data_IF_495911130360
#
_entry.id   IF_495911130360
#
_cell.length_a   1.000
_cell.length_b   1.000
_cell.length_c   1.000
_cell.angle_alpha   90.00
_cell.angle_beta   90.00
_cell.angle_gamma   90.00
#
_symmetry.space_group_name_H-M   'P 1'
#
loop_
_entity.id
_entity.type
_entity.pdbx_description
1 polymer ?
#
# COMPACT_ATOMS: atom_id res chain seq x y z
N UNK A 1 -18.91 20.72 -4.68
CA UNK A 1 -17.66 21.32 -4.22
C UNK A 1 -17.79 23.08 -4.39
N UNK A 2 -18.22 23.59 -5.56
CA UNK A 2 -17.90 24.91 -5.45
C UNK A 2 -19.18 25.53 -4.47
N UNK A 3 -20.88 25.36 -5.10
CA UNK A 3 -20.96 25.53 -2.98
C UNK A 3 -21.32 25.07 -1.88
N UNK A 4 -20.27 24.34 -1.67
CA UNK A 4 -19.89 24.02 -0.71
C UNK A 4 -19.12 24.99 0.30
N UNK A 5 -17.68 24.82 -0.54
CA UNK A 5 -16.79 26.17 -0.50
C UNK A 5 -17.49 27.68 -0.27
N UNK A 6 -18.99 28.08 -0.95
CA UNK A 6 -19.28 29.40 -1.05
C UNK A 6 -20.17 29.55 0.22
N UNK A 7 -20.72 27.85 1.11
CA UNK A 7 -21.40 28.38 2.00
C UNK A 7 -20.74 28.17 2.91
N UNK A 8 -19.56 27.72 3.24
CA UNK A 8 -18.74 27.69 4.12
C UNK A 8 -17.91 29.22 4.39
N UNK A 9 -17.89 29.96 2.98
CA UNK A 9 -17.31 31.43 2.76
C UNK A 9 -18.04 32.21 4.04
N UNK A 10 -19.45 32.23 2.65
CA UNK A 10 -20.78 32.84 3.43
C UNK A 10 -20.65 32.89 4.89
N UNK A 11 -20.61 31.58 5.43
CA UNK A 11 -20.70 31.46 7.05
C UNK A 11 -19.77 32.24 7.63
N UNK A 12 -17.90 31.99 7.20
CA UNK A 12 -17.25 32.46 7.42
C UNK A 12 -17.10 33.91 7.85
N UNK A 13 -17.75 34.77 6.79
CA UNK A 13 -18.14 35.86 6.56
C UNK A 13 -19.07 36.51 7.25
N UNK A 14 -20.53 35.86 7.90
CA UNK A 14 -21.50 36.20 8.80
C UNK A 14 -20.65 35.91 9.90
N UNK A 15 -19.74 35.76 10.24
CA UNK A 15 -19.38 35.11 11.58
C UNK A 15 -18.44 35.88 12.56
N UNK A 16 -17.59 36.77 11.32
CA UNK A 16 -16.48 37.25 11.52
C UNK A 16 -16.64 38.67 12.46
N UNK A 17 -17.70 39.55 12.36
CA UNK A 17 -17.98 40.78 13.72
C UNK A 17 -18.55 40.54 14.49
N UNK A 18 -19.12 39.44 14.90
CA UNK A 18 -20.03 38.93 16.32
C UNK A 18 -18.98 38.88 17.38
N UNK A 19 -19.74 39.88 18.56
CA UNK A 19 -19.21 40.05 19.97
C UNK A 19 -20.15 38.78 20.50
N UNK A 20 -20.24 37.78 21.01
CA UNK A 20 -19.14 37.59 21.31
C UNK A 20 -18.81 36.56 19.70
N UNK A 21 -17.13 36.03 19.81
CA UNK A 21 -16.59 35.44 18.58
C UNK A 21 -17.21 34.13 18.44
N UNK A 22 -17.86 33.55 17.65
CA UNK A 22 -19.17 32.62 17.27
C UNK A 22 -17.35 31.51 16.65
N UNK A 23 -17.61 30.78 16.99
CA UNK A 23 -16.24 29.61 16.37
C UNK A 23 -17.16 28.60 15.82
N UNK A 24 -17.39 28.41 14.69
CA UNK A 24 -18.05 27.09 14.42
C UNK A 24 -17.18 25.87 14.34
N UNK A 25 -17.29 24.45 15.33
CA UNK A 25 -16.74 23.52 15.45
C UNK A 25 -17.04 22.48 14.51
N UNK A 26 -17.92 22.77 14.15
CA UNK A 26 -18.32 21.73 12.95
C UNK A 26 -19.52 22.16 12.41
N UNK A 27 -19.77 21.81 10.88
CA UNK A 27 -21.14 21.54 10.30
C UNK A 27 -21.42 20.24 10.12
N UNK A 28 -22.88 19.38 10.21
CA UNK A 28 -23.69 18.84 9.75
C UNK A 28 -24.21 19.04 8.36
N UNK A 29 -23.53 18.50 7.36
CA UNK A 29 -24.76 18.87 6.59
C UNK A 29 -25.36 17.57 5.63
N UNK A 30 -24.97 16.31 6.27
CA UNK A 30 -25.96 15.18 5.71
C UNK A 30 -24.86 14.54 4.69
N UNK A 31 -23.62 15.48 3.80
CA UNK A 31 -23.28 14.52 2.84
C UNK A 31 -21.63 13.96 3.40
N UNK A 32 -21.94 13.21 4.36
CA UNK A 32 -20.72 12.50 5.04
C UNK A 32 -19.70 11.39 3.90
N UNK A 33 -20.80 10.49 3.58
CA UNK A 33 -20.59 9.20 2.18
C UNK A 33 -19.99 10.12 1.16
N UNK A 34 -20.19 11.30 0.19
CA UNK A 34 -19.37 11.76 -0.58
C UNK A 34 -17.90 12.56 -0.32
N UNK A 35 -18.12 13.21 1.13
CA UNK A 35 -16.81 13.89 1.52
C UNK A 35 -16.02 12.45 2.01
N UNK A 36 -16.61 11.42 2.11
CA UNK A 36 -15.37 10.59 2.99
C UNK A 36 -14.77 9.31 1.59
N UNK A 37 -15.17 9.40 0.78
CA UNK A 37 -14.89 9.14 -0.37
C UNK A 37 -13.83 9.66 -1.27
N UNK A 38 -14.25 11.44 -1.11
CA UNK A 38 -13.15 12.20 -1.60
C UNK A 38 -12.08 12.25 -0.95
N UNK A 39 -12.33 11.92 0.14
CA UNK A 39 -11.32 12.01 1.11
C UNK A 39 -10.14 10.77 1.15
N UNK A 40 -10.42 9.74 0.75
CA UNK A 40 -10.31 8.36 0.59
C UNK A 40 -9.40 8.27 -0.70
N UNK A 41 -10.38 8.95 -1.82
CA UNK A 41 -9.22 9.23 -3.02
C UNK A 41 -8.08 10.20 -3.23
N UNK A 42 -8.29 10.94 -2.27
CA UNK A 42 -7.25 12.11 -1.63
C UNK A 42 -5.96 11.21 -0.91
N UNK A 43 -6.37 10.53 0.03
CA UNK A 43 -5.60 9.52 1.13
C UNK A 43 -4.54 8.96 0.04
N UNK A 44 -5.10 8.29 -1.08
CA UNK A 44 -4.63 7.50 -1.89
C UNK A 44 -3.32 7.81 -2.58
N UNK A 45 -2.53 9.27 -2.32
CA UNK A 45 -1.86 9.86 -2.85
C UNK A 45 -0.49 9.63 -1.28
N UNK A 46 -1.03 9.50 -0.41
CA UNK A 46 -0.12 8.79 0.28
C UNK A 46 0.94 7.89 0.35
N UNK A 47 -0.42 6.71 0.03
CA UNK A 47 -0.41 5.53 -0.20
C UNK A 47 0.16 5.03 -1.12
N UNK A 48 0.59 6.06 -2.53
CA UNK A 48 1.51 6.08 -3.65
C UNK A 48 2.80 6.19 -2.84
N UNK A 49 2.96 6.97 -2.46
CA UNK A 49 4.16 7.92 -1.92
C UNK A 49 4.85 6.66 -0.82
N UNK A 50 4.01 5.96 -0.03
CA UNK A 50 4.21 4.73 0.61
C UNK A 50 4.72 3.57 0.12
N UNK A 51 3.99 3.08 -1.12
CA UNK A 51 4.62 2.03 -1.73
C UNK A 51 5.45 2.38 -2.90
N UNK A 52 5.87 3.89 -3.42
CA UNK A 52 7.11 3.70 -4.02
C UNK A 52 8.48 3.65 -3.23
N UNK A 53 8.30 4.43 -1.68
CA UNK A 53 9.40 4.57 -0.37
C UNK A 53 10.13 3.16 -0.14
N UNK A 54 8.48 2.35 0.04
CA UNK A 54 8.90 0.67 0.04
C UNK A 54 9.82 0.05 -0.83
N UNK A 55 9.30 0.43 -2.19
CA UNK A 55 10.05 -0.13 -3.22
C UNK A 55 11.41 0.18 -3.61
N UNK A 56 11.31 1.50 -2.90
CA UNK A 56 13.18 2.08 -2.87
C UNK A 56 13.63 1.25 -2.18
N UNK A 57 13.15 0.51 -0.87
CA UNK A 57 13.84 -0.34 0.56
C UNK A 57 13.87 -1.10 -0.15
N UNK A 58 13.67 -2.27 -0.63
CA UNK A 58 13.51 -3.23 -1.15
C UNK A 58 14.46 -3.37 -2.43
N UNK A 59 14.69 -2.63 -3.23
CA UNK A 59 15.49 -2.35 -4.14
C UNK A 59 17.31 -2.51 -3.48
N UNK A 60 17.12 -1.72 -2.24
CA UNK A 60 18.52 -1.34 -1.61
C UNK A 60 18.63 -2.74 -1.05
N UNK A 61 17.86 -3.68 -0.42
CA UNK A 61 18.19 -4.62 0.34
C UNK A 61 18.49 -5.79 -0.29
N UNK A 62 17.61 -6.25 -1.94
CA UNK A 62 17.47 -6.64 -2.85
C UNK A 62 18.94 -6.49 -3.96
N UNK A 63 20.09 -6.02 -3.34
CA UNK A 63 20.88 -5.36 -4.44
C UNK A 63 20.81 -4.99 -5.54
N UNK A 64 19.89 -4.25 -5.90
CA UNK A 64 19.06 -3.34 -7.21
C UNK A 64 18.69 -4.50 -7.88
N UNK A 65 17.90 -5.46 -7.51
CA UNK A 65 17.65 -6.89 -8.14
C UNK A 65 16.05 -6.37 -8.31
N UNK A 66 15.31 -5.44 -9.93
CA UNK A 66 14.31 -5.49 -10.52
C UNK A 66 13.49 -6.47 -10.75
N UNK A 67 14.20 -7.08 -11.11
CA UNK A 67 13.02 -8.44 -11.32
C UNK A 67 12.19 -8.67 -9.92
N UNK A 68 12.90 -9.27 -8.72
CA UNK A 68 12.37 -9.16 -7.44
C UNK A 68 11.01 -8.15 -7.61
N UNK A 69 11.53 -7.21 -7.42
CA UNK A 69 10.49 -5.95 -7.23
C UNK A 69 8.95 -6.32 -8.15
N UNK A 70 9.37 -6.32 -9.46
CA UNK A 70 8.64 -6.55 -10.45
C UNK A 70 7.35 -7.82 -10.06
N UNK A 71 8.31 -8.48 -9.66
CA UNK A 71 7.31 -9.85 -9.38
C UNK A 71 6.34 -9.77 -7.90
N UNK A 72 7.11 -9.04 -7.04
CA UNK A 72 6.71 -8.98 -5.94
C UNK A 72 4.96 -7.65 -6.20
N UNK A 73 5.54 -6.82 -6.98
CA UNK A 73 4.26 -6.25 -6.81
C UNK A 73 3.05 -6.34 -8.41
N UNK A 74 3.68 -7.67 -8.99
CA UNK A 74 2.99 -8.31 -10.02
C UNK A 74 2.13 -9.43 -8.74
N UNK A 75 2.69 -9.96 -8.12
CA UNK A 75 1.86 -10.96 -6.80
C UNK A 75 1.14 -10.20 -6.23
N UNK A 76 1.06 -8.82 -5.48
CA UNK A 76 0.59 -8.35 -4.97
C UNK A 76 -1.05 -7.35 -5.76
N UNK A 77 -0.61 -7.41 -7.11
CA UNK A 77 -1.91 -7.00 -7.85
C UNK A 77 -2.95 -7.92 -8.19
N UNK A 78 -1.93 -9.26 -8.33
CA UNK A 78 -3.11 -10.49 -8.80
C UNK A 78 -3.86 -10.79 -7.42
N UNK A 79 -2.71 -11.14 -6.46
CA UNK A 79 -3.63 -10.84 -5.30
C UNK A 79 -4.86 -10.39 -4.82
N UNK A 80 -4.76 -9.21 -4.81
CA UNK A 80 -5.76 -7.75 -4.78
C UNK A 80 -6.76 -8.15 -5.96
N UNK A 81 -6.69 -8.57 -7.19
CA UNK A 81 -7.91 -9.02 -8.14
C UNK A 81 -8.30 -9.69 -8.35
N UNK A 82 -7.69 -11.84 -7.56
CA UNK A 82 -8.64 -12.29 -6.99
C UNK A 82 -9.27 -12.50 -6.44
N UNK A 83 -9.03 -11.59 -4.88
CA UNK A 83 -9.69 -11.28 -3.88
C UNK A 83 -10.72 -10.44 -4.29
N UNK A 84 -10.92 -9.38 -4.80
CA UNK A 84 -11.97 -8.95 -5.53
C UNK A 84 -13.23 -9.25 -6.58
N UNK A 85 -12.62 -10.13 -7.02
CA UNK A 85 -13.22 -11.28 -7.80
C UNK A 85 -13.90 -11.99 -7.35
N UNK A 86 -13.24 -12.86 -6.27
CA UNK A 86 -13.93 -13.59 -5.25
C UNK A 86 -15.06 -12.59 -4.18
N UNK A 87 -15.13 -11.65 -4.04
CA UNK A 87 -16.06 -10.63 -2.91
C UNK A 87 -17.04 -10.29 -3.94
N UNK A 88 -16.75 -9.80 -5.21
CA UNK A 88 -18.03 -9.46 -6.23
C UNK A 88 -18.92 -10.99 -6.90
N UNK A 89 -17.88 -11.54 -7.52
CA UNK A 89 -18.61 -12.66 -7.89
C UNK A 89 -19.12 -13.89 -7.30
N UNK A 90 -18.15 -14.00 -6.17
CA UNK A 90 -18.55 -15.20 -5.73
C UNK A 90 -19.73 -15.06 -4.11
N UNK A 91 -19.21 -14.17 -3.57
CA UNK A 91 -20.02 -13.35 -2.33
C UNK A 91 -21.08 -12.55 -2.79
N UNK A 92 -21.29 -12.40 -4.05
CA UNK A 92 -22.06 -11.16 -4.40
C UNK A 92 -22.31 -10.46 -3.44
N UNK A 93 -21.80 -9.28 -2.59
CA UNK A 93 -22.48 -8.18 -2.01
C UNK A 93 -22.28 -7.40 -2.90
N UNK A 94 -23.10 -6.68 -2.79
CA UNK A 94 -23.88 -5.30 -3.69
C UNK A 94 -22.63 -4.35 -3.47
N UNK A 95 -22.52 -3.67 -2.00
CA UNK A 95 -21.81 -2.45 -1.19
C UNK A 95 -20.52 -2.96 -1.12
N UNK A 96 -19.41 -2.13 -1.50
CA UNK A 96 -18.16 -2.32 -1.19
C UNK A 96 -17.99 -1.25 -0.35
N UNK A 97 -17.84 -1.69 0.96
CA UNK A 97 -17.62 -0.76 2.44
C UNK A 97 -16.24 -0.34 1.83
N UNK A 98 -15.91 1.15 2.29
CA UNK A 98 -14.60 1.96 2.01
C UNK A 98 -13.67 1.27 3.52
N UNK A 99 -13.72 0.67 4.23
CA UNK A 99 -13.23 0.10 4.95
C UNK A 99 -11.79 -0.96 4.48
N UNK A 100 -12.46 -1.79 3.04
CA UNK A 100 -11.77 -2.74 2.29
C UNK A 100 -10.89 -1.83 1.66
N UNK A 101 -10.65 -0.60 1.41
CA UNK A 101 -9.08 0.26 0.95
C UNK A 101 -8.51 -0.07 1.57
N UNK A 102 -8.79 0.07 3.11
CA UNK A 102 -7.30 -0.46 4.53
C UNK A 102 -7.01 -1.71 3.72
N UNK A 103 -7.45 -2.56 3.46
CA UNK A 103 -6.59 -3.67 2.99
C UNK A 103 -5.40 -3.84 2.12
N UNK A 104 -5.72 -2.91 1.62
CA UNK A 104 -4.56 -2.73 0.85
C UNK A 104 -3.59 -2.20 1.57
N UNK A 105 -3.71 -1.02 2.23
CA UNK A 105 -2.59 -0.88 3.05
C UNK A 105 -1.73 -1.71 3.80
N UNK A 106 -2.56 -2.36 3.99
CA UNK A 106 -2.12 -3.87 5.24
C UNK A 106 -1.44 -4.87 3.93
N UNK A 107 -2.08 -5.10 3.26
CA UNK A 107 -1.36 -5.55 2.12
C UNK A 107 -0.13 -5.22 1.66
N UNK A 108 0.45 -3.80 1.57
CA UNK A 108 1.35 -3.10 0.86
C UNK A 108 2.44 -3.84 1.72
N UNK A 109 2.18 -3.38 3.30
CA UNK A 109 3.05 -4.07 4.31
C UNK A 109 3.61 -5.03 4.81
N UNK A 110 1.99 -6.02 4.87
CA UNK A 110 2.27 -7.62 4.79
C UNK A 110 3.34 -7.93 3.91
N UNK A 111 2.96 -7.86 2.23
CA UNK A 111 3.81 -8.29 1.44
C UNK A 111 4.97 -8.20 1.11
N UNK A 112 5.13 -7.07 1.64
CA UNK A 112 7.12 -6.88 1.86
C UNK A 112 8.11 -7.31 2.81
N UNK A 113 7.34 -7.63 4.00
CA UNK A 113 7.54 -8.27 4.66
C UNK A 113 7.66 -9.85 4.20
N UNK A 114 6.77 -11.00 3.45
CA UNK A 114 7.16 -11.57 3.18
C UNK A 114 8.24 -12.02 2.46
N UNK A 115 8.87 -11.09 1.40
CA UNK A 115 9.57 -10.63 0.37
C UNK A 115 11.09 -10.63 0.78
N UNK A 116 11.06 -10.19 2.06
CA UNK A 116 12.61 -9.97 2.70
C UNK A 116 12.93 -11.38 3.35
N UNK A 117 12.20 -11.92 4.14
CA UNK A 117 12.02 -13.42 4.39
C UNK A 117 12.30 -14.20 3.08
N UNK A 118 11.93 -14.06 2.09
CA UNK A 118 12.37 -15.14 1.37
C UNK A 118 13.31 -14.84 0.30
N UNK A 119 13.84 -13.12 0.76
CA UNK A 119 15.52 -13.09 0.16
C UNK A 119 16.24 -13.84 0.71
N UNK A 120 16.38 -13.73 2.12
CA UNK A 120 17.32 -13.86 3.39
C UNK A 120 17.45 -15.56 3.09
N UNK A 121 16.37 -16.28 3.28
CA UNK A 121 16.42 -17.79 3.12
C UNK A 121 16.95 -17.98 1.88
N UNK A 122 16.71 -17.23 0.85
CA UNK A 122 17.22 -17.69 -0.64
C UNK A 122 18.95 -17.48 -0.43
N UNK A 123 19.10 -16.14 -0.41
CA UNK A 123 20.91 -15.71 -0.15
C UNK A 123 21.41 -17.02 0.71
N UNK A 124 21.25 -17.57 1.56
CA UNK A 124 21.37 -18.54 2.46
C UNK A 124 21.81 -19.90 2.15
N UNK A 125 20.79 -20.36 1.23
CA UNK A 125 20.45 -21.68 0.73
C UNK A 125 21.57 -21.74 -0.78
N UNK A 126 21.65 -20.67 -1.23
CA UNK A 126 22.56 -20.06 -2.15
C UNK A 126 24.03 -20.07 -2.40
N UNK A 127 23.81 -19.14 -1.14
CA UNK A 127 25.49 -19.59 -0.21
C UNK A 127 26.23 -20.89 -0.23
N UNK A 128 25.32 -21.80 0.85
CA UNK A 128 25.42 -23.07 1.09
C UNK A 128 25.55 -23.68 -0.57
N UNK A 129 24.99 -24.20 -1.33
CA UNK A 129 24.77 -24.72 -2.53
C UNK A 129 26.44 -24.36 -3.33
N UNK A 130 26.83 -22.83 -3.34
CA UNK A 130 28.26 -22.34 -3.57
C UNK A 130 29.27 -23.46 -2.98
N UNK A 131 29.36 -23.19 -1.87
CA UNK A 131 30.26 -23.73 -1.01
C UNK A 131 29.92 -25.24 -1.25
N UNK A 132 29.75 -25.74 -1.23
CA UNK A 132 29.05 -27.54 -1.79
C UNK A 132 30.30 -27.78 -3.05
N UNK A 133 29.70 -26.54 -4.07
CA UNK A 133 29.63 -26.65 -5.44
C UNK A 133 31.35 -27.10 -5.58
N UNK A 134 32.23 -25.38 -4.77
CA UNK A 134 33.52 -25.20 -4.51
C UNK A 134 34.33 -26.47 -4.29
N UNK A 135 33.56 -26.75 -2.97
CA UNK A 135 34.08 -28.46 -2.64
C UNK A 135 34.20 -29.71 -2.93
N UNK A 136 33.11 -29.78 -4.12
CA UNK A 136 32.95 -31.32 -4.86
C UNK A 136 33.73 -30.56 -6.17
N UNK A 137 34.28 -29.21 -6.45
CA UNK A 137 35.07 -29.25 -7.83
C UNK A 137 36.75 -29.37 -7.56
N UNK A 138 36.54 -28.94 -5.87
CA UNK A 138 37.92 -29.09 -5.42
C UNK A 138 38.81 -30.59 -4.70
N UNK A 139 37.63 -31.11 -4.53
CA UNK A 139 37.91 -33.05 -4.04
C UNK A 139 38.26 -33.67 -5.61
N UNK A 140 37.61 -33.15 -6.82
CA UNK A 140 37.55 -33.71 -8.16
C UNK A 140 38.89 -33.08 -8.58
N UNK A 141 39.72 -32.02 -8.55
CA UNK A 141 40.74 -31.72 -9.03
C UNK A 141 42.40 -32.71 -8.36
N UNK A 142 41.93 -32.91 -7.16
CA UNK A 142 43.04 -33.40 -5.72
C UNK A 142 42.74 -35.02 -6.58
N UNK A 143 42.06 -35.63 -7.22
CA UNK A 143 41.56 -37.04 -7.45
C UNK A 143 42.30 -37.27 -8.63
N UNK A 144 42.77 -36.83 -9.08
CA UNK A 144 43.74 -36.93 -11.06
C UNK A 144 45.42 -36.27 -10.61
#
# INVERSE_FOLDING_TARGET
MLRMLESASIQRELTANLTPQLHIGGIDVGVYNDLSAIYVLTDCKWLALGACLLSIVLLIITDGSVIMLLTTLFAILWSLTVAYAIYSRVLAIPTFPLINVMAIVLLLGLGADDVLVFYEVLAVHFFSLCKLLQEYVSAKQVAW
#
